data_IF_046396807839
#
_entry.id   IF_046396807839
#
_cell.length_a   1.000
_cell.length_b   1.000
_cell.length_c   1.000
_cell.angle_alpha   90.00
_cell.angle_beta   90.00
_cell.angle_gamma   90.00
#
_symmetry.space_group_name_H-M   'P 1'
#
loop_
_entity.id
_entity.type
_entity.pdbx_description
1 polymer ?
#
# COMPACT_ATOMS: atom_id res chain seq x y z
N UNK A 1 13.16 -23.72 11.04
CA UNK A 1 12.07 -22.89 10.72
C UNK A 1 11.35 -22.10 11.57
N UNK A 2 11.05 -20.91 11.99
CA UNK A 2 9.84 -20.54 13.14
C UNK A 2 8.46 -20.77 12.88
N UNK A 3 7.65 -21.53 13.31
CA UNK A 3 6.41 -21.26 13.65
C UNK A 3 5.32 -20.39 13.18
N UNK A 4 4.76 -20.73 12.14
CA UNK A 4 3.97 -18.89 11.44
C UNK A 4 3.50 -18.58 12.62
N UNK A 5 3.47 -17.03 13.10
CA UNK A 5 2.76 -16.90 13.91
C UNK A 5 1.11 -16.85 14.48
N UNK A 6 0.34 -17.29 15.09
CA UNK A 6 -0.64 -17.34 15.29
C UNK A 6 -1.36 -16.12 15.29
N UNK A 7 -0.91 -14.81 14.99
CA UNK A 7 -1.12 -12.96 15.50
C UNK A 7 -0.69 -12.43 14.17
N UNK A 8 -1.31 -11.66 13.81
CA UNK A 8 -0.39 -10.74 12.61
C UNK A 8 -0.03 -9.23 13.47
N UNK A 9 0.69 -8.62 13.09
CA UNK A 9 1.09 -7.33 13.36
C UNK A 9 0.29 -6.40 13.74
N UNK A 10 -0.90 -6.04 12.16
CA UNK A 10 -1.92 -5.43 12.47
C UNK A 10 -2.52 -5.96 13.60
N UNK A 11 -2.94 -7.41 13.74
CA UNK A 11 -4.09 -7.70 15.06
C UNK A 11 -3.06 -7.09 16.43
N UNK A 12 -2.09 -7.54 16.55
CA UNK A 12 -0.83 -6.99 18.04
C UNK A 12 -1.45 -5.08 17.99
N UNK A 13 -0.88 -4.60 16.91
CA UNK A 13 -0.92 -2.98 16.86
C UNK A 13 -3.03 -2.81 17.52
N UNK A 14 -3.60 -3.32 17.10
CA UNK A 14 -5.39 -3.20 17.39
C UNK A 14 -5.41 -3.63 18.74
N UNK A 15 -4.93 -4.78 19.61
CA UNK A 15 -4.80 -5.16 20.68
C UNK A 15 -3.92 -4.35 21.65
N UNK A 16 -2.97 -3.92 21.64
CA UNK A 16 -2.17 -2.76 21.98
C UNK A 16 -2.68 -0.97 21.93
N UNK A 17 -3.37 -1.04 21.62
CA UNK A 17 -3.88 0.35 20.66
C UNK A 17 -2.40 1.30 20.85
N UNK A 18 -1.98 0.82 19.76
CA UNK A 18 -0.58 1.45 19.33
C UNK A 18 -0.49 2.04 18.13
N UNK A 19 -0.07 3.14 17.74
CA UNK A 19 0.81 2.73 16.49
C UNK A 19 1.59 2.45 16.13
N UNK A 20 2.25 2.07 14.80
CA UNK A 20 3.38 1.21 14.19
C UNK A 20 5.06 2.41 14.62
N UNK A 21 4.65 3.72 14.86
CA UNK A 21 5.72 4.39 15.53
C UNK A 21 6.48 4.45 16.95
N UNK A 22 5.58 3.51 17.71
CA UNK A 22 5.20 3.10 19.17
C UNK A 22 5.87 1.49 19.08
N UNK A 23 5.26 0.91 18.31
CA UNK A 23 5.72 -0.43 18.05
C UNK A 23 7.51 -0.38 17.65
N UNK A 24 7.99 0.32 16.34
CA UNK A 24 9.32 0.34 16.02
C UNK A 24 10.11 0.69 17.56
N UNK A 25 9.76 1.87 17.74
CA UNK A 25 10.31 2.02 19.48
C UNK A 25 10.44 1.62 20.41
N UNK A 26 9.08 0.53 20.14
CA UNK A 26 9.41 -0.43 21.09
C UNK A 26 10.44 -1.55 21.24
N UNK A 27 10.13 -2.03 19.99
CA UNK A 27 11.29 -2.92 19.26
C UNK A 27 12.61 -2.55 19.11
N UNK A 28 13.26 -1.54 19.46
CA UNK A 28 14.43 -0.85 19.50
C UNK A 28 15.24 -1.03 21.11
N UNK A 29 13.84 -0.66 21.68
CA UNK A 29 14.34 -0.89 22.95
C UNK A 29 14.52 -2.60 23.15
N UNK A 30 13.49 -3.23 22.57
CA UNK A 30 13.76 -5.39 22.74
C UNK A 30 15.21 -5.45 22.41
N UNK A 31 15.24 -4.80 20.66
CA UNK A 31 16.68 -5.04 20.64
C UNK A 31 17.59 -4.75 21.08
N UNK A 32 17.79 -3.67 22.11
CA UNK A 32 18.90 -3.14 22.93
C UNK A 32 19.19 -4.10 24.17
N UNK A 33 17.92 -4.02 25.14
CA UNK A 33 17.66 -4.25 26.18
C UNK A 33 17.49 -6.04 26.18
N UNK A 34 17.47 -6.69 25.60
CA UNK A 34 17.34 -8.27 25.36
C UNK A 34 18.55 -8.74 24.68
N UNK A 35 18.92 -10.30 24.96
CA UNK A 35 20.00 -10.99 24.08
C UNK A 35 19.18 -11.45 22.91
N UNK A 36 18.39 -10.81 21.63
CA UNK A 36 17.48 -12.02 20.79
C UNK A 36 18.91 -12.66 20.01
N UNK A 37 18.27 -13.61 19.55
CA UNK A 37 18.81 -14.48 18.61
C UNK A 37 19.07 -13.94 17.35
N UNK A 38 19.76 -13.72 16.57
CA UNK A 38 20.02 -13.07 15.69
C UNK A 38 18.63 -13.45 14.17
N UNK A 39 18.36 -14.45 14.21
CA UNK A 39 16.97 -14.86 13.52
C UNK A 39 16.16 -13.54 14.10
N UNK A 40 15.47 -13.36 14.66
CA UNK A 40 14.29 -12.64 15.57
C UNK A 40 14.77 -10.98 15.29
N UNK A 41 16.23 -10.84 15.17
CA UNK A 41 16.82 -9.40 14.78
C UNK A 41 16.79 -9.16 13.33
N UNK A 42 17.03 -10.17 12.78
CA UNK A 42 16.91 -10.11 11.20
C UNK A 42 14.79 -9.84 10.77
N UNK A 43 14.37 -10.54 10.91
CA UNK A 43 12.77 -10.46 11.23
C UNK A 43 11.92 -9.26 11.09
N UNK A 44 12.62 -8.83 12.73
CA UNK A 44 11.85 -7.45 13.28
C UNK A 44 12.29 -6.23 12.35
N UNK A 45 13.95 -6.30 11.79
CA UNK A 45 14.20 -5.64 10.97
C UNK A 45 13.76 -5.45 9.52
N UNK A 46 13.20 -7.21 8.86
CA UNK A 46 12.59 -6.73 7.54
C UNK A 46 11.27 -6.45 8.00
N UNK A 47 10.89 -6.47 8.67
CA UNK A 47 9.86 -6.39 8.96
C UNK A 47 9.31 -4.55 9.13
N UNK A 48 10.00 -4.01 9.77
CA UNK A 48 10.58 -2.59 9.65
C UNK A 48 11.00 -2.22 8.48
N UNK A 49 11.55 -2.57 7.89
CA UNK A 49 11.89 -2.32 6.08
C UNK A 49 10.73 -2.11 5.66
N UNK A 50 10.07 -3.47 5.56
CA UNK A 50 9.17 -3.77 4.48
C UNK A 50 8.06 -2.76 5.10
N UNK A 51 7.63 -2.17 6.19
CA UNK A 51 6.40 -1.31 6.32
C UNK A 51 7.00 0.09 6.05
N UNK A 52 8.20 0.15 6.10
CA UNK A 52 8.76 1.81 5.44
C UNK A 52 8.78 1.79 3.95
N UNK A 53 8.80 0.79 3.12
CA UNK A 53 9.40 0.48 1.70
C UNK A 53 7.37 0.47 1.36
N UNK A 54 6.71 -0.41 1.91
CA UNK A 54 5.05 -0.35 1.29
C UNK A 54 4.10 1.37 2.08
N UNK A 55 4.36 1.87 2.50
CA UNK A 55 4.24 3.38 3.34
C UNK A 55 4.20 4.37 2.44
N UNK A 56 6.09 4.07 1.79
CA UNK A 56 6.76 4.99 1.35
C UNK A 56 5.98 5.36 -0.17
N UNK A 57 5.57 4.22 -0.81
CA UNK A 57 5.10 4.13 -2.23
C UNK A 57 3.53 3.93 -2.02
N UNK A 58 2.68 4.10 -0.52
CA UNK A 58 1.12 4.05 -0.74
C UNK A 58 1.09 5.92 -1.12
N UNK A 59 1.87 6.44 0.33
CA UNK A 59 2.02 7.83 -0.17
C UNK A 59 2.45 8.21 -1.09
N UNK A 60 3.57 7.80 -1.89
CA UNK A 60 3.31 8.72 -3.12
C UNK A 60 2.43 8.17 -4.28
N UNK A 61 1.56 6.85 -4.33
CA UNK A 61 0.99 6.03 -4.74
C UNK A 61 -0.57 7.17 -5.35
N UNK A 62 -0.86 7.64 -3.70
CA UNK A 62 -2.01 8.11 -3.57
C UNK A 62 -1.57 10.26 -3.74
N UNK A 63 -0.59 10.51 -3.07
CA UNK A 63 -0.53 11.89 -3.23
C UNK A 63 -0.07 12.02 -4.88
N UNK A 64 0.81 11.79 -5.48
CA UNK A 64 1.51 12.23 -6.69
C UNK A 64 1.20 11.41 -8.06
N UNK A 65 0.75 9.67 -7.69
CA UNK A 65 0.46 8.64 -8.91
C UNK A 65 -1.30 9.51 -9.22
N UNK A 66 -2.01 9.60 -8.23
CA UNK A 66 -3.76 8.79 -7.99
C UNK A 66 -3.85 10.28 -8.56
N UNK A 67 -3.41 11.48 -8.09
CA UNK A 67 -3.34 12.83 -8.23
C UNK A 67 -3.19 13.25 -9.83
N UNK A 68 -2.18 12.93 -9.80
CA UNK A 68 -2.16 13.28 -12.18
C UNK A 68 -2.64 12.31 -12.58
N UNK A 69 -3.06 11.32 -12.50
CA UNK A 69 -3.78 10.14 -13.54
C UNK A 69 -5.47 10.35 -13.17
N UNK A 70 -5.54 10.23 -12.40
CA UNK A 70 -6.83 10.32 -12.14
C UNK A 70 -7.97 11.79 -11.69
N UNK A 71 -9.05 11.78 -11.83
CA UNK A 71 -9.69 12.72 -11.77
C UNK A 71 -10.03 12.79 -10.26
N UNK A 72 -10.03 13.52 -9.21
CA UNK A 72 -10.50 14.31 -7.95
C UNK A 72 -12.04 13.82 -7.74
N UNK A 73 -12.01 13.21 -6.96
CA UNK A 73 -13.53 12.34 -6.64
C UNK A 73 -14.42 13.33 -6.64
N UNK A 74 -13.93 14.84 -5.90
CA UNK A 74 -14.55 16.22 -5.92
C UNK A 74 -14.90 16.82 -6.70
N UNK A 75 -14.50 16.56 -7.91
CA UNK A 75 -15.00 17.54 -9.43
C UNK A 75 -16.08 16.10 -10.11
N UNK A 76 -16.70 15.65 -9.41
CA UNK A 76 -17.86 14.58 -9.66
C UNK A 76 -18.95 15.34 -9.12
N UNK A 77 -19.16 15.97 -8.18
CA UNK A 77 -20.26 16.70 -7.75
C UNK A 77 -21.04 17.93 -8.70
N UNK A 78 -19.61 18.68 -9.31
CA UNK A 78 -19.93 19.53 -10.03
C UNK A 78 -20.73 19.73 -11.62
N UNK A 79 -20.68 18.00 -11.95
CA UNK A 79 -20.97 17.42 -13.09
C UNK A 79 -22.28 16.69 -13.20
N UNK A 80 -23.01 17.33 -11.84
CA UNK A 80 -24.46 16.69 -12.13
C UNK A 80 -25.04 17.41 -13.01
N UNK A 81 -24.74 18.63 -13.65
CA UNK A 81 -25.76 19.51 -14.69
C UNK A 81 -26.17 18.38 -16.13
N UNK A 82 -24.93 17.14 -15.99
CA UNK A 82 -24.97 16.50 -17.56
C UNK A 82 -25.39 15.43 -17.09
N UNK A 83 -26.31 14.70 -17.83
CA UNK A 83 -27.31 13.89 -17.82
C UNK A 83 -26.64 12.08 -17.89
N UNK A 84 -25.84 12.07 -16.85
CA UNK A 84 -25.24 10.36 -17.18
C UNK A 84 -25.78 9.37 -15.98
N UNK A 85 -26.01 8.21 -16.30
CA UNK A 85 -27.00 7.24 -15.05
C UNK A 85 -25.55 7.33 -14.29
N UNK A 86 -26.65 6.93 -12.96
CA UNK A 86 -25.93 6.71 -11.44
C UNK A 86 -24.34 5.93 -12.06
N UNK A 87 -23.04 6.23 -12.20
CA UNK A 87 -21.79 5.30 -11.89
C UNK A 87 -22.05 4.16 -11.34
N UNK A 88 -21.61 2.91 -11.33
CA UNK A 88 -21.85 1.78 -10.63
C UNK A 88 -20.51 1.90 -9.58
N UNK A 89 -21.05 1.59 -8.05
CA UNK A 89 -19.14 1.44 -7.11
C UNK A 89 -17.87 1.12 -8.07
N UNK A 90 -18.42 -0.30 -8.36
CA UNK A 90 -17.95 -1.05 -9.38
C UNK A 90 -16.74 -0.54 -10.08
N UNK A 91 -17.29 0.80 -10.82
CA UNK A 91 -16.62 1.56 -12.03
C UNK A 91 -16.17 2.96 -11.73
N UNK A 92 -15.90 3.90 -10.43
CA UNK A 92 -15.31 4.51 -10.13
C UNK A 92 -13.99 4.86 -10.11
N UNK A 93 -13.41 6.27 -9.89
CA UNK A 93 -12.05 6.26 -9.57
C UNK A 93 -11.40 5.85 -8.52
N UNK A 94 -12.58 5.77 -7.24
CA UNK A 94 -11.90 5.10 -5.90
C UNK A 94 -12.12 3.70 -6.08
N UNK A 95 -12.64 2.56 -6.94
CA UNK A 95 -12.66 1.22 -7.43
C UNK A 95 -11.30 0.84 -8.21
N UNK A 96 -10.70 2.04 -8.68
CA UNK A 96 -9.43 2.05 -9.85
C UNK A 96 -8.29 2.15 -9.21
N UNK A 97 -8.14 3.19 -8.31
CA UNK A 97 -7.32 3.17 -7.24
C UNK A 97 -6.90 2.41 -6.80
N UNK A 98 -8.23 1.40 -5.99
CA UNK A 98 -7.81 0.48 -4.44
C UNK A 98 -7.37 -1.13 -5.55
N UNK A 99 -7.91 -1.03 -6.65
CA UNK A 99 -7.77 -2.06 -7.78
C UNK A 99 -6.10 -1.74 -8.13
N UNK A 100 -5.78 -1.03 -8.42
CA UNK A 100 -4.42 -0.89 -8.56
C UNK A 100 -3.52 -0.94 -7.52
N UNK A 101 -4.00 -0.90 -6.35
CA UNK A 101 -2.94 -0.71 -5.15
C UNK A 101 -3.34 -2.54 -4.86
N UNK A 102 -4.22 -2.92 -4.54
CA UNK A 102 -4.18 -4.65 -4.33
C UNK A 102 -3.58 -5.47 -5.18
N UNK A 103 -3.53 -4.90 -6.44
CA UNK A 103 -2.62 -5.71 -7.59
C UNK A 103 -1.21 -5.64 -7.24
N UNK A 104 -1.13 -4.37 -7.07
CA UNK A 104 0.50 -3.80 -6.34
C UNK A 104 1.08 -4.97 -5.56
N UNK A 105 -0.02 -4.90 -4.51
CA UNK A 105 0.37 -6.07 -3.33
C UNK A 105 0.16 -7.74 -3.20
N UNK A 106 -0.22 -8.05 -4.55
CA UNK A 106 -0.40 -9.30 -4.35
C UNK A 106 0.70 -9.49 -5.68
N UNK A 107 1.17 -8.52 -6.54
CA UNK A 107 2.52 -8.99 -7.57
C UNK A 107 3.74 -8.52 -6.80
N UNK A 108 3.95 -7.95 -5.74
CA UNK A 108 5.02 -7.61 -5.06
C UNK A 108 5.29 -8.68 -4.40
N UNK A 109 3.63 -9.89 -3.47
CA UNK A 109 4.04 -10.71 -3.39
C UNK A 109 4.88 -12.18 -4.02
N UNK A 110 4.13 -12.45 -4.65
CA UNK A 110 4.68 -13.24 -5.79
C UNK A 110 5.78 -13.16 -6.63
N UNK A 111 6.32 -11.95 -6.84
CA UNK A 111 7.36 -11.49 -7.89
C UNK A 111 8.86 -10.77 -7.28
N UNK A 112 8.46 -10.32 -5.81
CA UNK A 112 9.64 -9.56 -5.13
C UNK A 112 9.12 -10.07 -3.70
N UNK A 113 9.16 -11.08 -3.26
CA UNK A 113 8.83 -11.83 -1.82
C UNK A 113 10.31 -11.42 -0.72
N UNK A 114 11.60 -11.39 -1.59
CA UNK A 114 12.27 -10.87 -0.55
C UNK A 114 13.52 -9.84 -0.77
N UNK A 115 12.64 -8.79 -1.78
CA UNK A 115 13.22 -7.71 -2.48
C UNK A 115 13.27 -6.44 -1.17
N UNK A 116 14.20 -6.08 -1.18
CA UNK A 116 13.97 -4.74 0.02
C UNK A 116 14.11 -3.46 -0.64
N UNK A 117 14.59 -3.41 -2.22
CA UNK A 117 14.70 -2.63 -3.20
C UNK A 117 13.81 -1.56 -3.09
N UNK A 118 13.50 -0.38 -2.66
CA UNK A 118 12.06 0.19 -3.23
C UNK A 118 11.88 0.72 -4.32
N UNK A 119 12.83 0.91 -5.18
CA UNK A 119 13.26 1.46 -6.50
C UNK A 119 12.03 0.04 -7.54
N UNK A 120 12.57 -1.09 -7.35
CA UNK A 120 12.13 -2.29 -7.85
C UNK A 120 10.66 -2.44 -7.63
N UNK A 121 10.18 -1.82 -6.09
CA UNK A 121 8.98 -2.03 -5.82
C UNK A 121 8.13 -0.81 -6.65
N UNK A 122 8.81 0.23 -6.41
CA UNK A 122 8.12 1.68 -7.34
C UNK A 122 7.95 1.12 -8.92
N UNK A 123 9.10 0.42 -9.48
CA UNK A 123 8.74 0.17 -10.79
C UNK A 123 7.73 -1.06 -11.14
N UNK A 124 7.46 -2.41 -10.20
CA UNK A 124 6.56 -2.99 -10.31
C UNK A 124 5.19 -1.86 -9.89
N UNK A 125 5.18 -1.19 -8.89
CA UNK A 125 3.76 -0.13 -8.61
C UNK A 125 3.12 0.68 -10.12
N UNK A 126 4.40 1.32 -10.63
CA UNK A 126 3.90 1.73 -11.88
C UNK A 126 3.55 0.81 -13.17
N UNK A 127 3.82 -0.73 -13.32
CA UNK A 127 3.22 -1.27 -14.17
C UNK A 127 1.88 -1.81 -14.27
N UNK A 128 1.65 -2.13 -12.43
CA UNK A 128 0.19 -2.02 -12.04
C UNK A 128 -0.61 -1.12 -12.53
N UNK A 129 0.18 0.01 -12.05
CA UNK A 129 -1.05 1.37 -12.82
C UNK A 129 -1.04 1.02 -14.19
N UNK A 130 -0.21 1.29 -14.92
CA UNK A 130 -0.49 1.46 -16.18
C UNK A 130 -1.21 0.56 -16.89
N UNK A 131 -1.35 -0.73 -16.43
CA UNK A 131 -2.17 -1.93 -16.60
C UNK A 131 -3.68 -1.89 -15.78
N UNK A 132 -4.11 -1.17 -14.90
CA UNK A 132 -5.34 -0.27 -14.73
C UNK A 132 -5.51 1.08 -15.23
N UNK A 133 -4.88 1.63 -16.00
CA UNK A 133 -4.46 2.63 -16.90
C UNK A 133 -5.16 2.44 -18.44
N UNK A 134 -4.95 1.29 -18.63
CA UNK A 134 -5.26 0.71 -20.37
C UNK A 134 -6.26 0.41 -19.87
N UNK A 135 -7.21 0.25 -19.11
CA UNK A 135 -8.75 -0.29 -18.89
C UNK A 135 -9.51 0.67 -18.40
N UNK A 136 -8.90 1.51 -17.72
CA UNK A 136 -9.83 3.12 -17.26
C UNK A 136 -10.41 3.65 -18.19
N UNK A 137 -11.84 4.30 -18.39
CA UNK A 137 -11.83 4.81 -19.27
C UNK A 137 -11.60 6.14 -19.48
N UNK A 138 -11.45 6.94 -20.25
CA UNK A 138 -11.01 8.20 -20.15
C UNK A 138 -11.60 9.56 -19.65
N UNK A 139 -12.50 9.14 -19.73
CA UNK A 139 -13.09 10.27 -19.03
C UNK A 139 -13.04 10.42 -17.12
N UNK A 140 -12.66 9.15 -16.47
CA UNK A 140 -12.09 9.23 -15.02
C UNK A 140 -10.62 9.74 -15.13
N UNK A 141 -10.00 9.63 -16.58
CA UNK A 141 -8.84 10.23 -15.98
C UNK A 141 -8.65 11.60 -16.25
N UNK A 142 -7.49 11.75 -15.83
CA UNK A 142 -6.90 14.00 -15.91
C UNK A 142 -6.45 13.91 -17.60
N UNK A 143 -7.09 15.05 -18.27
CA UNK A 143 -6.98 15.63 -19.60
C UNK A 143 -5.04 16.02 -19.80
#
# INVERSE_FOLDING_TARGET
CLEPPSMTITDLLFMADININKLFHTMDVVKAKLSLSKSIQNHLTQMERNYCIVSALFHTFITRLCTSVFKNDDNFEVLEETILPPMRESEGVTFRKKQCWVLFLLSKYNLLPDTMELFQHFQLLLCCLEFVLRQTPSFLLNS
#
